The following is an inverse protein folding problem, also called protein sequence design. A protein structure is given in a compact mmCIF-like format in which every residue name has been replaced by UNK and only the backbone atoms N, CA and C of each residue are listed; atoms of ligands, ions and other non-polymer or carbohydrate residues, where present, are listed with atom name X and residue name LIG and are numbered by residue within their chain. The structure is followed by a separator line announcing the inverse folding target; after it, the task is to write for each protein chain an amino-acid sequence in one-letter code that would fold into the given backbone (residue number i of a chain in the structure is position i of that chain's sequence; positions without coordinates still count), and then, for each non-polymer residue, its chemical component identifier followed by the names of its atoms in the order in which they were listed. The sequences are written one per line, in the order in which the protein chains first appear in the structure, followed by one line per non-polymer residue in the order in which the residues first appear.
data_IF_394129828901
#
_entry.id   IF_394129828901
#
_cell.length_a   1.000
_cell.length_b   1.000
_cell.length_c   1.000
_cell.angle_alpha   90.00
_cell.angle_beta   90.00
_cell.angle_gamma   90.00
#
_symmetry.space_group_name_H-M   'P 1'
#
loop_
_entity.id
_entity.type
_entity.pdbx_description
1 polymer ?
#
# COMPACT_ATOMS: atom_id res chain seq x y z
N UNK A 1 -5.76 -1.79 -0.12
CA UNK A 1 -5.25 -3.02 -1.18
C UNK A 1 -3.91 -4.28 -0.26
N UNK A 2 -3.45 -3.40 0.05
CA UNK A 2 -2.18 -4.26 1.07
C UNK A 2 -2.51 -4.86 2.82
N UNK A 3 -3.57 -4.48 2.77
CA UNK A 3 -3.76 -5.07 4.07
C UNK A 3 -3.24 -4.23 5.46
N UNK A 4 -2.67 -3.25 5.10
CA UNK A 4 -1.77 -2.34 6.16
C UNK A 4 -2.84 -1.42 6.98
N UNK A 5 -4.09 -1.29 7.10
CA UNK A 5 -5.07 -0.51 7.78
C UNK A 5 -6.01 -1.21 7.60
N UNK A 6 -7.36 -1.04 8.35
CA UNK A 6 -8.63 -0.78 8.26
C UNK A 6 -8.99 0.82 7.99
N UNK A 7 -8.49 1.55 7.87
CA UNK A 7 -9.02 3.15 8.19
C UNK A 7 -9.89 3.59 6.71
N UNK A 8 -11.08 3.74 7.40
CA UNK A 8 -11.77 4.68 6.18
C UNK A 8 -11.30 6.09 6.11
N UNK A 9 -10.58 6.72 6.56
CA UNK A 9 -9.88 7.75 6.97
C UNK A 9 -8.26 7.90 6.57
N UNK A 10 -7.34 9.11 6.15
CA UNK A 10 -6.59 9.50 5.60
C UNK A 10 -5.91 9.06 7.26
N UNK A 11 -6.41 9.76 8.15
CA UNK A 11 -5.58 10.02 9.37
C UNK A 11 -5.52 8.80 10.06
N UNK A 12 -6.12 8.15 10.14
CA UNK A 12 -6.09 6.69 10.52
C UNK A 12 -5.07 5.57 9.98
N UNK A 13 -5.23 5.93 8.22
CA UNK A 13 -4.12 5.06 7.79
C UNK A 13 -2.83 5.69 7.99
N UNK A 14 -2.82 7.07 8.19
CA UNK A 14 -1.26 7.75 8.61
C UNK A 14 -0.59 7.23 9.95
N UNK A 15 -1.66 6.67 10.84
CA UNK A 15 -1.54 6.49 12.42
C UNK A 15 -1.27 4.84 12.35
N UNK A 16 -1.90 4.29 11.91
CA UNK A 16 -1.67 3.05 11.71
C UNK A 16 0.05 2.55 11.09
N UNK A 17 -0.08 3.43 9.99
CA UNK A 17 1.33 3.42 9.05
C UNK A 17 2.76 3.76 9.85
N UNK A 18 2.54 4.71 10.87
CA UNK A 18 3.16 5.43 11.89
C UNK A 18 3.79 4.08 12.50
N UNK A 19 3.22 3.30 13.22
CA UNK A 19 3.05 2.64 14.38
C UNK A 19 3.83 1.24 13.68
N UNK A 20 3.39 1.04 12.38
CA UNK A 20 4.10 -0.18 11.86
C UNK A 20 5.84 -0.04 11.39
N UNK A 21 5.92 1.43 11.13
CA UNK A 21 7.93 2.06 10.88
C UNK A 21 8.24 2.70 11.49
N UNK A 22 9.20 2.55 12.08
CA UNK A 22 10.31 3.44 12.38
C UNK A 22 10.52 4.90 12.03
N UNK A 23 10.73 6.26 12.67
CA UNK A 23 10.51 7.63 12.49
C UNK A 23 11.26 8.11 11.57
N UNK A 24 12.36 6.68 11.63
CA UNK A 24 13.57 7.31 10.47
C UNK A 24 12.71 7.15 8.94
N UNK A 25 12.30 5.91 9.04
CA UNK A 25 11.80 5.66 7.30
C UNK A 25 10.57 6.17 6.89
N UNK A 26 10.20 7.34 7.65
CA UNK A 26 9.18 7.44 7.67
C UNK A 26 8.50 8.79 6.03
N UNK A 27 9.78 9.39 5.79
CA UNK A 27 10.19 9.90 5.15
C UNK A 27 10.29 9.67 3.64
N UNK A 28 11.21 8.81 3.56
CA UNK A 28 11.92 7.45 2.28
C UNK A 28 10.65 6.77 1.56
N UNK A 29 10.19 5.59 3.13
CA UNK A 29 8.74 4.93 2.81
C UNK A 29 7.60 6.22 2.57
N UNK A 30 7.48 7.33 2.68
CA UNK A 30 6.38 7.88 1.92
C UNK A 30 6.12 8.03 0.44
N UNK A 31 7.59 8.86 -0.31
CA UNK A 31 8.25 8.55 -1.50
C UNK A 31 7.99 7.21 -1.97
N UNK A 32 8.32 6.34 -1.31
CA UNK A 32 9.06 4.69 -1.83
C UNK A 32 7.68 4.08 -2.32
N UNK A 33 6.21 4.03 -1.63
CA UNK A 33 5.04 3.84 -1.58
C UNK A 33 4.49 4.76 -2.70
N UNK A 34 4.80 6.01 -2.89
CA UNK A 34 4.02 7.07 -4.22
C UNK A 34 4.79 6.44 -5.33
N UNK A 35 5.77 5.91 -5.73
CA UNK A 35 6.47 5.96 -6.69
C UNK A 35 6.13 4.37 -6.88
N UNK A 36 6.07 3.57 -6.11
CA UNK A 36 5.22 1.82 -6.21
C UNK A 36 4.04 1.54 -6.40
N UNK A 37 3.24 2.89 -6.36
CA UNK A 37 1.60 2.81 -6.70
C UNK A 37 1.62 3.43 -8.02
N UNK A 38 2.43 4.07 -8.49
CA UNK A 38 2.64 5.08 -10.02
C UNK A 38 3.17 3.75 -11.06
N UNK A 39 4.19 2.95 -10.28
CA UNK A 39 4.90 2.12 -11.82
C UNK A 39 4.30 0.84 -11.34
N UNK A 40 3.31 0.25 -10.43
CA UNK A 40 3.69 -1.33 -10.30
C UNK A 40 1.76 -1.29 -9.45
N UNK A 41 1.61 -0.25 -9.40
CA UNK A 41 0.05 -0.32 -8.25
C UNK A 41 -0.77 0.56 -8.69
N UNK A 42 -0.60 1.05 -9.84
CA UNK A 42 -1.91 2.42 -10.64
C UNK A 42 -3.38 1.77 -9.86
N UNK A 43 -3.81 3.11 -10.28
CA UNK A 43 -5.30 4.07 -9.57
C UNK A 43 -6.44 2.41 -10.54
N UNK A 44 -5.86 3.05 -11.90
CA UNK A 44 -6.74 2.87 -12.79
C UNK A 44 -6.07 1.64 -13.71
N UNK A 45 -6.51 0.27 -14.58
CA UNK A 45 -5.95 -0.82 -15.16
C UNK A 45 -5.08 -1.45 -14.26
N UNK A 46 -5.13 -1.56 -12.98
CA UNK A 46 -4.15 -2.52 -12.29
C UNK A 46 -4.45 -3.97 -12.16
N UNK A 47 -3.19 -4.79 -12.65
CA UNK A 47 -3.44 -5.73 -12.91
C UNK A 47 -2.98 -6.49 -11.06
N UNK A 48 -3.76 -7.15 -10.41
CA UNK A 48 -3.37 -7.54 -9.46
C UNK A 48 -2.35 -8.94 -9.34
N UNK A 49 -2.61 -9.67 -10.35
CA UNK A 49 -1.43 -10.67 -10.70
C UNK A 49 -0.11 -10.33 -10.98
N UNK A 50 0.08 -9.29 -11.78
CA UNK A 50 1.36 -8.44 -12.05
C UNK A 50 2.30 -7.64 -10.98
N UNK A 51 1.36 -7.22 -10.07
CA UNK A 51 1.83 -6.14 -8.98
C UNK A 51 2.89 -6.85 -7.94
N UNK A 52 4.25 -6.49 -7.61
CA UNK A 52 5.01 -7.37 -6.76
C UNK A 52 4.28 -7.53 -5.42
N UNK A 53 3.81 -6.97 -4.86
CA UNK A 53 3.04 -6.78 -3.37
C UNK A 53 1.68 -7.57 -3.51
N UNK A 54 0.60 -6.60 -4.08
CA UNK A 54 -0.16 -7.31 -4.47
C UNK A 54 -0.61 -9.30 -5.07
N UNK A 55 -0.10 -9.48 -5.43
CA UNK A 55 0.21 -10.50 -5.62
C UNK A 55 0.19 -11.73 -4.61
N UNK A 56 1.49 -11.69 -3.51
CA UNK A 56 1.55 -11.89 -2.31
C UNK A 56 0.98 -11.22 -1.10
N UNK A 57 0.25 -10.60 -0.91
CA UNK A 57 -0.44 -10.23 0.26
C UNK A 57 -1.31 -9.45 -0.14
N UNK A 58 -2.24 -9.37 -1.28
CA UNK A 58 -3.46 -8.74 -1.53
C UNK A 58 -4.74 -8.96 -1.30
N UNK A 59 -5.53 -8.45 -1.04
CA UNK A 59 -6.95 -8.74 0.12
C UNK A 59 -7.50 -10.10 -1.39
N UNK A 60 -8.36 -11.23 -0.98
CA UNK A 60 -8.82 -12.41 -1.72
C UNK A 60 -9.40 -11.44 -3.03
N UNK A 61 -10.64 -10.45 -2.73
CA UNK A 61 -11.18 -9.68 -3.76
C UNK A 61 -10.39 -9.55 -5.00
N UNK A 62 -9.28 -9.26 -5.18
CA UNK A 62 -8.67 -8.81 -5.40
C UNK A 62 -8.59 -8.85 -6.97
N UNK A 63 -8.46 -10.64 -6.69
CA UNK A 63 -8.09 -11.83 -7.59
C UNK A 63 -9.14 -12.45 -8.32
N UNK A 64 -10.56 -12.30 -7.89
CA UNK A 64 -11.50 -12.71 -8.18
C UNK A 64 -11.99 -12.67 -9.76
#
# INVERSE_FOLDING_TARGET
RWTLSTGKTVERTEEDLKKLFPREKWADLHLQIIYFGREHCPAKGHDPKACPICSVVGRRELFR
#
